data_IF_132098103284
#
_entry.id   IF_132098103284
#
_cell.length_a   1.000
_cell.length_b   1.000
_cell.length_c   1.000
_cell.angle_alpha   90.00
_cell.angle_beta   90.00
_cell.angle_gamma   90.00
#
_symmetry.space_group_name_H-M   'P 1'
#
loop_
_entity.id
_entity.type
_entity.pdbx_description
1 polymer ?
#
# COMPACT_ATOMS: atom_id res chain seq x y z
N UNK A 1 -5.80 -17.97 21.78
CA UNK A 1 -5.43 -17.11 20.65
C UNK A 1 -3.76 -17.62 20.53
N UNK A 2 -3.81 -17.92 19.41
CA UNK A 2 -2.41 -18.28 18.93
C UNK A 2 -1.99 -17.46 18.38
N UNK A 3 -0.63 -17.18 19.24
CA UNK A 3 -0.09 -15.64 18.80
C UNK A 3 0.89 -15.41 17.83
N UNK A 4 0.61 -14.47 16.94
CA UNK A 4 1.35 -14.46 15.72
C UNK A 4 2.43 -14.81 15.85
N UNK A 5 3.30 -14.33 16.95
CA UNK A 5 4.57 -14.12 17.49
C UNK A 5 4.97 -15.36 17.01
N UNK A 6 4.59 -16.64 18.33
CA UNK A 6 4.47 -18.43 17.76
C UNK A 6 4.60 -18.94 16.49
N UNK A 7 3.80 -18.67 15.92
CA UNK A 7 3.21 -19.26 13.84
C UNK A 7 5.00 -18.31 13.07
N UNK A 8 5.06 -17.15 13.72
CA UNK A 8 6.53 -16.76 12.71
C UNK A 8 7.33 -16.88 13.31
N UNK A 9 7.49 -17.53 14.42
CA UNK A 9 8.89 -18.34 15.49
C UNK A 9 9.07 -19.79 14.77
N UNK A 10 8.10 -20.27 14.60
CA UNK A 10 7.96 -21.67 14.18
C UNK A 10 9.12 -22.09 13.01
N UNK A 11 9.88 -23.22 13.35
CA UNK A 11 10.59 -23.84 12.43
C UNK A 11 9.88 -24.18 11.05
N UNK A 12 8.88 -24.86 11.25
CA UNK A 12 7.97 -25.93 10.47
C UNK A 12 7.43 -24.83 9.48
N UNK A 13 7.37 -23.67 9.54
CA UNK A 13 6.71 -22.55 8.25
C UNK A 13 7.85 -22.35 7.70
N UNK A 14 7.63 -22.62 6.00
CA UNK A 14 8.74 -22.20 5.31
C UNK A 14 8.67 -20.71 5.08
N UNK A 15 9.64 -19.71 5.18
CA UNK A 15 9.93 -18.11 4.67
C UNK A 15 8.53 -17.66 3.90
N UNK A 16 8.88 -18.35 2.59
CA UNK A 16 7.59 -17.67 1.72
C UNK A 16 5.97 -17.63 2.68
N UNK A 17 5.89 -18.29 3.30
CA UNK A 17 4.64 -18.80 3.78
C UNK A 17 4.75 -17.56 4.60
N UNK A 18 5.65 -17.72 6.03
CA UNK A 18 5.46 -16.51 6.67
C UNK A 18 5.87 -15.00 6.30
N UNK A 19 6.02 -14.63 4.93
CA UNK A 19 6.34 -13.42 4.25
C UNK A 19 4.42 -13.22 3.76
N UNK A 20 3.81 -14.50 2.95
CA UNK A 20 2.29 -14.72 2.69
C UNK A 20 1.56 -13.97 4.17
N UNK A 21 1.96 -14.64 5.29
CA UNK A 21 1.15 -14.26 6.27
C UNK A 21 1.80 -12.76 6.85
N UNK A 22 2.40 -12.41 7.11
CA UNK A 22 2.49 -11.00 7.10
C UNK A 22 1.41 -9.74 6.19
N UNK A 23 1.94 -10.23 5.20
CA UNK A 23 0.59 -9.24 3.75
C UNK A 23 -0.21 -9.32 3.90
N UNK A 24 -0.69 -10.96 4.56
CA UNK A 24 -2.15 -10.96 4.51
C UNK A 24 -2.63 -10.33 5.59
N UNK A 25 -2.39 -10.26 6.65
CA UNK A 25 -2.83 -10.16 8.14
C UNK A 25 -2.33 -8.73 8.81
N UNK A 26 -0.79 -8.74 8.98
CA UNK A 26 -0.29 -7.11 9.21
C UNK A 26 -0.58 -6.39 8.29
N UNK A 27 -0.35 -6.10 6.92
CA UNK A 27 0.11 -5.09 5.86
C UNK A 27 -1.91 -4.57 5.46
N UNK A 28 -3.22 -5.33 5.97
CA UNK A 28 -4.35 -5.05 6.01
C UNK A 28 -4.68 -4.22 6.95
N UNK A 29 -4.04 -4.08 8.14
CA UNK A 29 -4.26 -4.04 9.30
C UNK A 29 -4.07 -2.24 9.59
N UNK A 30 -2.60 -2.47 8.69
CA UNK A 30 -1.72 -1.20 8.69
C UNK A 30 -2.38 -0.12 7.81
N UNK A 31 -2.85 -0.60 6.54
CA UNK A 31 -3.32 0.56 5.43
C UNK A 31 -4.92 0.12 5.71
N UNK A 32 -5.73 -0.16 6.96
CA UNK A 32 -7.26 0.63 6.90
C UNK A 32 -7.28 1.54 6.93
N UNK A 33 -8.15 2.27 5.87
CA UNK A 33 -8.95 3.71 5.90
C UNK A 33 -7.57 4.59 4.89
N UNK A 34 -6.12 3.59 4.36
CA UNK A 34 -5.20 4.78 4.03
C UNK A 34 -5.79 5.33 2.60
N UNK A 35 -6.77 5.02 2.04
CA UNK A 35 -7.05 5.32 0.53
C UNK A 35 -7.74 6.75 0.92
N UNK A 36 -7.80 7.01 2.02
CA UNK A 36 -7.95 8.56 2.06
C UNK A 36 -6.77 9.51 2.67
N UNK A 37 -5.78 9.01 2.81
CA UNK A 37 -4.91 9.65 3.71
C UNK A 37 -3.90 10.48 2.85
N UNK A 38 -3.74 11.65 3.26
CA UNK A 38 -3.01 12.60 2.83
C UNK A 38 -1.67 12.24 3.52
N UNK A 39 -0.82 11.65 3.02
CA UNK A 39 0.57 10.89 3.62
C UNK A 39 2.00 12.21 2.78
N UNK A 40 2.31 12.58 3.78
CA UNK A 40 3.49 13.18 3.63
C UNK A 40 4.68 12.62 3.34
N UNK A 41 5.90 12.91 2.61
CA UNK A 41 7.14 12.33 2.30
C UNK A 41 8.05 12.13 4.01
N UNK A 42 7.97 12.43 4.80
CA UNK A 42 8.99 12.19 5.93
C UNK A 42 7.78 10.92 6.94
N UNK A 43 6.43 10.78 6.35
CA UNK A 43 5.74 9.13 6.92
C UNK A 43 5.82 8.72 5.77
N UNK A 44 6.19 8.47 4.63
CA UNK A 44 6.65 7.25 4.25
C UNK A 44 8.15 7.03 4.47
N UNK A 45 8.71 7.71 4.74
CA UNK A 45 9.98 6.96 5.24
C UNK A 45 9.86 6.33 6.54
N UNK A 46 8.40 6.21 7.97
CA UNK A 46 8.43 5.88 8.84
C UNK A 46 8.08 4.66 8.27
N UNK A 47 6.54 4.24 7.56
CA UNK A 47 6.06 3.32 6.60
C UNK A 47 7.30 2.11 6.05
N UNK A 48 8.21 3.13 5.41
CA UNK A 48 9.40 1.80 5.08
C UNK A 48 10.29 1.74 6.60
N UNK A 49 10.29 1.87 7.61
CA UNK A 49 11.10 1.80 8.71
C UNK A 49 10.17 0.55 9.00
N UNK A 50 8.85 0.91 9.23
CA UNK A 50 7.98 0.02 9.82
C UNK A 50 7.96 -1.52 8.69
N UNK A 51 7.95 -1.40 7.18
CA UNK A 51 7.77 -2.42 6.53
C UNK A 51 9.47 -2.79 6.80
N UNK A 52 10.44 -2.23 7.08
CA UNK A 52 12.33 -3.61 7.65
C UNK A 52 12.21 -3.70 8.56
N UNK A 53 11.37 -3.21 9.57
CA UNK A 53 11.33 -3.32 10.88
C UNK A 53 10.50 -5.39 10.97
N UNK A 54 9.83 -4.95 9.93
CA UNK A 54 8.66 -6.37 10.08
C UNK A 54 9.50 -7.50 9.47
N UNK A 55 10.00 -7.35 7.96
CA UNK A 55 11.14 -8.25 7.87
C UNK A 55 12.18 -8.55 8.68
N UNK A 56 12.61 -7.59 9.10
CA UNK A 56 14.29 -7.74 10.05
C UNK A 56 13.37 -9.03 11.64
N UNK A 57 12.25 -8.74 11.77
CA UNK A 57 11.44 -9.53 13.01
C UNK A 57 11.29 -11.10 12.54
N UNK A 58 11.00 -11.53 11.19
CA UNK A 58 10.26 -12.24 10.77
C UNK A 58 11.86 -13.39 10.29
N UNK A 59 12.98 -12.23 9.79
CA UNK A 59 14.43 -12.96 9.63
C UNK A 59 15.22 -13.38 10.75
N UNK A 60 14.63 -12.78 12.15
CA UNK A 60 15.47 -12.93 13.02
C UNK A 60 16.55 -11.82 13.00
N UNK A 61 16.84 -10.98 12.58
CA UNK A 61 17.89 -9.87 12.63
C UNK A 61 17.56 -8.98 13.32
N UNK A 62 18.76 -9.19 14.70
CA UNK A 62 18.69 -8.38 15.49
C UNK A 62 19.16 -6.87 14.65
N UNK A 63 19.08 -6.04 15.38
CA UNK A 63 18.65 -4.00 14.70
C UNK A 63 20.40 -3.93 14.99
N UNK A 64 21.08 -4.79 15.88
CA UNK A 64 22.41 -4.58 16.14
C UNK A 64 23.57 -5.70 14.67
N UNK A 65 22.86 -6.00 13.94
CA UNK A 65 23.39 -7.02 13.27
C UNK A 65 23.74 -5.73 12.56
N UNK A 66 24.75 -5.74 11.30
CA UNK A 66 25.37 -4.73 10.37
C UNK A 66 24.28 -5.01 8.74
N UNK A 67 23.06 -5.89 8.81
CA UNK A 67 22.85 -5.75 7.50
C UNK A 67 22.15 -4.44 6.64
N UNK A 68 22.38 -4.67 5.64
CA UNK A 68 22.31 -3.37 4.52
C UNK A 68 20.32 -3.86 4.58
N UNK A 69 19.85 -2.63 4.52
CA UNK A 69 18.29 -2.78 4.07
C UNK A 69 17.96 -3.55 2.87
N UNK A 70 18.63 -3.47 1.69
CA UNK A 70 18.99 -3.87 0.69
C UNK A 70 18.98 -5.25 0.62
N UNK A 71 19.79 -6.06 1.65
CA UNK A 71 20.09 -7.57 1.51
C UNK A 71 19.13 -8.26 2.60
N UNK A 72 18.03 -7.63 2.86
CA UNK A 72 16.91 -7.95 3.80
C UNK A 72 15.86 -8.33 2.62
N UNK A 73 15.53 -7.18 2.00
CA UNK A 73 14.58 -6.80 1.04
C UNK A 73 14.82 -8.14 -0.23
N UNK A 74 15.62 -8.38 -0.82
CA UNK A 74 16.13 -9.70 -1.74
C UNK A 74 16.09 -11.10 -0.88
N UNK A 75 16.31 -11.33 0.14
CA UNK A 75 16.11 -12.60 0.82
C UNK A 75 14.57 -12.36 1.01
N UNK A 76 13.61 -11.29 0.98
CA UNK A 76 12.16 -11.51 1.45
C UNK A 76 11.83 -11.97 0.11
N UNK A 77 12.43 -11.34 -1.07
CA UNK A 77 12.08 -11.84 -2.30
C UNK A 77 10.98 -11.24 -2.55
N UNK A 78 10.21 -9.71 -1.67
CA UNK A 78 9.07 -9.08 -1.76
C UNK A 78 9.63 -7.85 -3.09
N UNK A 79 8.33 -8.32 -3.74
CA UNK A 79 8.46 -7.53 -5.22
C UNK A 79 7.22 -6.85 -4.93
N UNK A 80 6.67 -6.59 -3.41
CA UNK A 80 5.46 -5.67 -3.20
C UNK A 80 6.29 -4.99 -1.96
N UNK A 81 6.20 -3.47 -2.11
CA UNK A 81 6.15 -2.64 -0.96
C UNK A 81 5.01 -1.79 -0.40
N UNK A 82 4.99 -1.65 0.96
CA UNK A 82 4.02 -1.53 1.92
C UNK A 82 3.37 -0.06 1.16
N UNK A 83 4.73 1.11 0.43
CA UNK A 83 4.10 2.18 0.02
C UNK A 83 3.59 1.91 -1.47
N UNK A 84 3.88 0.79 -2.14
CA UNK A 84 3.15 0.92 -3.99
C UNK A 84 1.72 0.21 -3.42
N UNK A 85 1.63 -0.63 -2.41
CA UNK A 85 0.15 -1.29 -1.99
C UNK A 85 -0.38 0.10 -1.56
N UNK A 86 -0.52 1.06 -0.79
CA UNK A 86 -0.89 2.25 -0.18
C UNK A 86 -1.01 2.90 -1.44
N UNK A 87 -0.39 3.15 -2.21
CA UNK A 87 -0.60 4.13 -3.74
C UNK A 87 -1.43 3.68 -4.64
N UNK A 88 -1.51 1.99 -4.50
CA UNK A 88 -2.54 1.64 -5.06
C UNK A 88 -4.24 1.69 -4.86
N UNK A 89 -3.94 1.47 -3.79
CA UNK A 89 -5.21 1.54 -2.96
C UNK A 89 -6.08 2.82 -3.14
N UNK A 90 -4.79 3.90 -2.95
CA UNK A 90 -5.39 5.39 -3.23
C UNK A 90 -5.55 6.13 -4.88
N UNK A 91 -5.01 5.13 -5.50
CA UNK A 91 -5.33 5.26 -7.14
C UNK A 91 -7.01 4.66 -7.32
N UNK A 92 -7.04 3.34 -6.76
CA UNK A 92 -8.43 2.62 -6.93
C UNK A 92 -9.68 3.95 -6.21
N UNK A 93 -9.20 4.17 -5.43
CA UNK A 93 -10.31 4.95 -4.44
C UNK A 93 -10.46 6.36 -5.13
N UNK A 94 -9.19 6.62 -5.76
CA UNK A 94 -9.73 7.95 -6.73
C UNK A 94 -10.27 7.48 -7.98
N UNK A 95 -10.47 6.54 -8.27
CA UNK A 95 -10.38 6.39 -10.14
C UNK A 95 -12.58 5.88 -9.57
N UNK A 96 -12.84 5.17 -8.06
CA UNK A 96 -14.34 4.88 -8.35
C UNK A 96 -14.69 6.30 -7.78
N UNK A 97 -14.20 7.46 -7.09
CA UNK A 97 -14.55 8.89 -6.90
C UNK A 97 -15.05 9.53 -8.24
N UNK A 98 -14.16 8.91 -9.03
CA UNK A 98 -14.02 9.84 -10.35
C UNK A 98 -15.58 9.44 -11.33
N UNK A 99 -15.65 7.79 -11.11
CA UNK A 99 -16.79 7.20 -11.52
C UNK A 99 -17.93 7.22 -11.33
N UNK A 100 -18.04 8.20 -9.98
CA UNK A 100 -19.64 8.28 -9.34
C UNK A 100 -20.20 9.38 -9.75
N UNK A 101 -20.92 9.81 -10.35
CA UNK A 101 -22.05 10.67 -11.66
C UNK A 101 -22.07 11.69 -10.09
N UNK A 102 -22.44 11.64 -9.19
CA UNK A 102 -22.90 12.76 -8.25
C UNK A 102 -22.98 12.20 -6.65
N UNK A 103 -21.67 12.11 -6.35
CA UNK A 103 -21.02 11.68 -5.10
C UNK A 103 -21.24 13.17 -4.38
N UNK A 104 -21.43 13.09 -3.18
CA UNK A 104 -21.03 14.54 -2.03
C UNK A 104 -19.17 14.66 -1.88
N UNK A 105 -18.94 13.28 -1.86
CA UNK A 105 -17.39 13.39 -1.37
C UNK A 105 -16.52 13.98 -2.74
N UNK A 106 -17.24 13.18 -3.99
CA UNK A 106 -16.57 13.96 -5.02
C UNK A 106 -16.62 15.61 -5.18
N UNK A 107 -17.75 16.42 -4.79
CA UNK A 107 -17.65 17.52 -4.89
C UNK A 107 -16.79 18.72 -3.42
N UNK A 108 -16.57 17.79 -2.41
CA UNK A 108 -15.98 17.99 -1.33
C UNK A 108 -14.61 17.86 -1.89
N UNK A 109 -14.37 17.12 -2.31
CA UNK A 109 -12.54 16.18 -2.63
C UNK A 109 -12.12 17.08 -3.68
N UNK A 110 -13.05 17.46 -4.82
CA UNK A 110 -12.84 18.65 -6.09
C UNK A 110 -13.36 19.66 -6.08
N UNK A 111 -14.32 19.78 -5.03
CA UNK A 111 -14.49 21.51 -4.68
C UNK A 111 -13.52 22.36 -4.15
N UNK A 112 -13.16 23.41 -4.62
CA UNK A 112 -12.64 24.98 -3.80
C UNK A 112 -13.44 25.19 -2.68
N UNK A 113 -13.45 24.51 -1.53
CA UNK A 113 -14.13 25.48 -0.57
C UNK A 113 -13.63 26.97 -0.72
N UNK A 114 -14.10 28.05 -1.12
CA UNK A 114 -13.76 29.06 -1.12
C UNK A 114 -13.65 29.53 0.73
N UNK A 115 -12.59 29.52 1.14
CA UNK A 115 -12.95 30.00 2.49
C UNK A 115 -11.60 30.84 2.60
N UNK A 116 -11.86 31.94 2.85
CA UNK A 116 -10.79 33.22 3.11
C UNK A 116 -8.87 32.61 3.26
N UNK A 117 -8.21 33.48 2.42
CA UNK A 117 -7.08 33.20 2.76
C UNK A 117 -6.17 32.96 3.93
N UNK A 118 -5.65 31.91 4.28
CA UNK A 118 -5.19 31.23 5.28
C UNK A 118 -3.27 31.49 5.09
N UNK A 119 -3.04 32.57 6.14
CA UNK A 119 -1.68 33.01 6.22
C UNK A 119 -1.05 31.80 7.08
N UNK A 120 -0.06 31.13 5.86
CA UNK A 120 0.75 30.34 6.27
C UNK A 120 0.95 29.52 5.26
N UNK A 121 2.55 28.30 5.06
CA UNK A 121 2.45 27.75 4.22
C UNK A 121 1.18 26.81 3.43
N UNK A 122 0.81 26.72 2.54
CA UNK A 122 -0.07 25.84 1.84
C UNK A 122 -0.05 24.44 2.21
N UNK A 123 -1.01 23.79 3.04
CA UNK A 123 -1.30 22.37 3.08
C UNK A 123 -1.13 21.33 2.05
N UNK A 124 -0.15 20.83 1.93
CA UNK A 124 -0.43 19.42 1.08
C UNK A 124 -1.97 18.83 0.99
N UNK A 125 -2.58 19.00 -0.25
CA UNK A 125 -3.77 17.93 -0.04
C UNK A 125 -3.55 16.69 -0.44
N UNK A 126 -5.02 15.46 -0.04
CA UNK A 126 -5.08 14.22 -0.43
C UNK A 126 -4.72 14.12 -2.48
N UNK A 127 -5.28 15.15 -2.90
CA UNK A 127 -5.31 15.79 -4.73
C UNK A 127 -3.72 15.87 -5.17
N UNK A 128 -2.70 16.31 -4.16
CA UNK A 128 -1.40 16.65 -4.54
C UNK A 128 -0.92 15.48 -4.55
N UNK A 129 -1.08 14.63 -3.56
CA UNK A 129 -0.44 13.38 -3.19
C UNK A 129 -0.22 12.52 -4.67
N UNK A 130 -1.60 12.64 -5.10
CA UNK A 130 -1.66 11.66 -5.96
C UNK A 130 -1.28 12.28 -7.26
N UNK A 131 -1.23 13.63 -7.62
CA UNK A 131 -1.05 14.28 -9.13
C UNK A 131 0.89 14.21 -8.95
N UNK A 132 1.41 13.99 -7.52
CA UNK A 132 2.68 14.39 -7.57
C UNK A 132 3.05 12.13 -8.18
N UNK A 133 2.43 11.76 -7.37
CA UNK A 133 2.35 9.97 -7.73
C UNK A 133 2.40 9.56 -9.67
N UNK A 134 1.71 10.18 -10.14
CA UNK A 134 1.55 10.05 -11.55
C UNK A 134 2.04 11.39 -12.28
N UNK A 135 2.97 11.88 -11.84
CA UNK A 135 3.43 13.26 -12.15
C UNK A 135 2.62 13.14 -13.19
N UNK A 136 1.60 13.65 -13.08
CA UNK A 136 0.38 14.35 -14.16
C UNK A 136 -0.57 15.53 -13.48
N UNK A 137 -1.10 16.51 -14.38
CA UNK A 137 -1.76 17.98 -13.88
C UNK A 137 -3.52 17.05 -13.69
N UNK A 138 -3.96 17.31 -12.64
CA UNK A 138 -5.28 17.03 -12.47
C UNK A 138 -6.23 16.62 -13.81
N UNK A 139 -6.12 18.09 -14.69
CA UNK A 139 -7.37 17.46 -15.76
C UNK A 139 -6.34 17.06 -16.33
N UNK A 140 -5.83 16.35 -16.73
CA UNK A 140 -4.58 15.00 -17.53
C UNK A 140 -5.33 13.80 -16.72
N UNK A 141 -5.49 13.59 -15.07
CA UNK A 141 -6.01 12.59 -14.43
C UNK A 141 -7.64 12.29 -15.07
N UNK A 142 -8.14 13.62 -14.69
CA UNK A 142 -9.47 13.40 -14.83
C UNK A 142 -9.90 12.73 -16.58
N UNK A 143 -9.38 13.24 -17.44
CA UNK A 143 -9.37 12.78 -18.62
C UNK A 143 -9.09 11.54 -18.88
N UNK A 144 -8.34 10.75 -18.30
CA UNK A 144 -7.47 9.72 -18.43
C UNK A 144 -8.41 8.32 -17.40
N UNK A 145 -8.65 8.79 -16.29
CA UNK A 145 -10.02 8.06 -15.60
C UNK A 145 -10.91 7.96 -16.10
N UNK A 146 -11.54 8.82 -17.19
CA UNK A 146 -12.79 8.66 -17.57
C UNK A 146 -12.60 7.51 -18.95
N UNK A 147 -11.49 7.28 -19.43
CA UNK A 147 -11.35 5.99 -19.49
C UNK A 147 -10.79 5.02 -18.90
N UNK A 148 -11.62 4.00 -18.80
CA UNK A 148 -11.24 2.69 -17.26
C UNK A 148 -10.07 2.08 -17.70
N UNK A 149 -9.97 1.56 -19.22
CA UNK A 149 -8.81 0.37 -19.63
C UNK A 149 -7.05 1.28 -19.33
N UNK A 150 -7.31 2.42 -20.06
CA UNK A 150 -6.28 3.35 -19.45
C UNK A 150 -6.25 3.94 -18.49
N UNK A 151 -7.14 3.79 -17.20
CA UNK A 151 -6.78 4.19 -16.12
C UNK A 151 -6.11 3.13 -15.32
N UNK A 152 -6.61 2.06 -15.71
CA UNK A 152 -5.80 0.94 -14.94
C UNK A 152 -4.54 0.23 -15.71
N UNK A 153 -4.63 0.78 -16.89
CA UNK A 153 -3.02 0.53 -16.94
C UNK A 153 -2.13 1.44 -16.71
N UNK A 154 -2.39 2.69 -16.61
CA UNK A 154 -1.93 3.62 -15.72
C UNK A 154 -1.67 3.27 -14.58
N UNK A 155 -2.20 3.15 -13.38
CA UNK A 155 -2.43 2.86 -12.24
C UNK A 155 -1.71 1.96 -11.58
N UNK A 156 -1.28 0.55 -12.95
CA UNK A 156 -0.85 -0.79 -13.01
C UNK A 156 0.76 -0.47 -13.15
N UNK A 157 1.22 0.54 -14.11
CA UNK A 157 2.30 1.12 -14.21
C UNK A 157 2.63 1.95 -13.35
N UNK A 158 1.79 2.73 -12.88
CA UNK A 158 2.44 3.63 -11.73
C UNK A 158 2.99 3.05 -10.50
N UNK A 159 2.06 1.74 -10.16
CA UNK A 159 2.21 0.74 -9.00
C UNK A 159 3.44 -0.39 -9.33
N UNK A 160 3.95 -0.42 -10.56
CA UNK A 160 4.47 -1.83 -11.08
C UNK A 160 6.03 -2.12 -10.60
N UNK A 161 6.75 -0.86 -10.66
CA UNK A 161 7.68 -0.79 -10.04
C UNK A 161 7.74 -0.98 -8.31
N UNK A 162 6.61 -0.95 -7.67
CA UNK A 162 6.54 -1.12 -6.24
C UNK A 162 5.44 -2.46 -6.11
N UNK A 163 4.89 -3.19 -6.68
CA UNK A 163 4.15 -4.13 -6.27
C UNK A 163 4.15 -5.21 -7.93
N UNK A 164 4.83 -6.45 -7.49
CA UNK A 164 4.89 -7.17 -8.68
C UNK A 164 3.77 -8.34 -7.55
N UNK A 165 2.88 -8.23 -6.49
CA UNK A 165 2.38 -9.33 -6.25
C UNK A 165 0.79 -9.36 -6.23
N UNK A 166 0.40 -10.66 -6.97
CA UNK A 166 -1.00 -10.59 -7.31
C UNK A 166 -1.68 -11.09 -5.55
N UNK A 167 -2.40 -10.44 -5.22
CA UNK A 167 -3.16 -10.66 -3.70
C UNK A 167 -3.79 -12.06 -3.56
N UNK A 168 -4.51 -12.30 -5.06
CA UNK A 168 -4.96 -13.74 -5.11
C UNK A 168 -4.42 -14.86 -5.16
N UNK A 169 -3.18 -14.32 -5.42
CA UNK A 169 -2.37 -15.64 -5.28
C UNK A 169 -1.81 -16.02 -3.16
N UNK A 170 -1.74 -14.53 -3.30
CA UNK A 170 -1.24 -15.12 -1.38
C UNK A 170 -2.87 -15.76 -0.92
N UNK A 171 -3.94 -15.18 -0.80
CA UNK A 171 -5.40 -15.70 -0.22
C UNK A 171 -5.51 -17.04 -1.00
N UNK A 172 -5.18 -17.26 -2.31
CA UNK A 172 -4.66 -18.93 -2.63
C UNK A 172 -4.31 -19.77 -1.90
N UNK A 173 -3.21 -19.21 -1.38
CA UNK A 173 -1.72 -20.03 -0.48
C UNK A 173 -2.34 -20.10 0.67
N UNK A 174 -3.41 -19.48 1.30
CA UNK A 174 -3.74 -19.13 2.79
C UNK A 174 -4.96 -20.14 2.62
N UNK A 175 -6.07 -20.06 1.57
CA UNK A 175 -6.95 -20.63 1.98
C UNK A 175 -6.65 -22.75 1.31
N UNK A 176 -5.50 -22.95 0.78
CA UNK A 176 -5.15 -24.19 0.78
C UNK A 176 -4.81 -24.51 2.12
N UNK A 177 -4.14 -23.86 2.58
CA UNK A 177 -3.03 -24.34 3.98
C UNK A 177 -4.20 -24.43 5.30
N UNK A 178 -5.67 -23.34 5.13
CA UNK A 178 -6.43 -23.85 6.24
C UNK A 178 -7.32 -24.84 5.55
N UNK A 179 -7.60 -25.47 4.63
CA UNK A 179 -7.95 -26.72 4.60
C UNK A 179 -7.08 -28.00 4.97
N UNK A 180 -6.41 -27.95 5.00
CA UNK A 180 -4.85 -28.81 5.93
C UNK A 180 -4.96 -29.37 7.00
N UNK A 181 -5.42 -28.41 7.44
CA UNK A 181 -5.35 -28.18 8.99
C UNK A 181 -6.78 -28.74 9.67
N UNK A 182 -7.35 -29.39 8.66
CA UNK A 182 -9.00 -29.88 9.00
C UNK A 182 -8.80 -31.79 8.93
N UNK A 183 -8.11 -32.11 8.48
CA UNK A 183 -7.24 -33.55 8.23
C UNK A 183 -6.81 -33.84 9.41
#
# INVERSE_FOLDING_TARGET
>A
MTNLDSILKSRDITLPTKVCLVKAIVFPVVMYGCESWTIKKAEYQRIDAFELWCWRRLLRVPWTARRSSQSILKEISSGCSLEGLMLKLNLQYFGHLMWRADSSEKILTLGKIEGGRRRGRQRMTWLDGITDSMDMSLSKLRELVMDREAWHSAAHEATKGQTQLNWTECVLKLSSFYNFTEQ
#
